data_IF_391186682214
#
_entry.id   IF_391186682214
#
_cell.length_a   1.000
_cell.length_b   1.000
_cell.length_c   1.000
_cell.angle_alpha   90.00
_cell.angle_beta   90.00
_cell.angle_gamma   90.00
#
_symmetry.space_group_name_H-M   'P 1'
#
loop_
_entity.id
_entity.type
_entity.pdbx_description
1 polymer ?
#
# COMPACT_ATOMS: atom_id res chain seq x y z
N UNK A 1 -17.60 22.51 -13.57
CA UNK A 1 -16.25 23.07 -14.97
C UNK A 1 -15.77 21.54 -14.62
N UNK A 2 -15.30 21.30 -15.74
CA UNK A 2 -14.10 20.31 -15.67
C UNK A 2 -13.00 20.70 -16.34
N UNK A 3 -11.95 20.56 -15.46
CA UNK A 3 -10.34 20.42 -16.15
C UNK A 3 -10.05 19.94 -17.86
N UNK A 4 -10.11 21.02 -18.65
CA UNK A 4 -9.97 20.28 -19.94
C UNK A 4 -8.55 19.48 -20.36
N UNK A 5 -8.21 19.33 -19.22
CA UNK A 5 -7.30 18.42 -19.01
C UNK A 5 -7.29 17.21 -19.54
N UNK A 6 -6.88 15.95 -20.05
CA UNK A 6 -7.46 14.33 -20.38
C UNK A 6 -6.48 13.54 -18.70
N UNK A 7 -7.32 13.11 -18.66
CA UNK A 7 -7.36 12.42 -17.00
C UNK A 7 -5.61 11.70 -17.10
N UNK A 8 -5.30 11.46 -18.41
CA UNK A 8 -3.28 10.40 -18.34
C UNK A 8 -2.60 11.21 -18.17
N UNK A 9 -2.74 13.03 -18.28
CA UNK A 9 -1.57 13.61 -17.66
C UNK A 9 -1.38 14.03 -16.46
N UNK A 10 -2.48 14.01 -16.05
CA UNK A 10 -2.60 14.17 -13.89
C UNK A 10 -2.03 12.85 -13.92
N UNK A 11 -2.38 11.38 -14.22
CA UNK A 11 -1.55 10.47 -14.14
C UNK A 11 -0.45 10.39 -13.83
N UNK A 12 0.68 11.14 -14.86
CA UNK A 12 2.10 11.13 -15.06
C UNK A 12 2.30 12.43 -13.23
N UNK A 13 1.69 12.66 -13.17
CA UNK A 13 1.98 13.40 -11.78
C UNK A 13 1.84 12.35 -10.23
N UNK A 14 0.83 11.54 -10.70
CA UNK A 14 0.72 10.40 -9.61
C UNK A 14 1.93 9.43 -9.86
N UNK A 15 2.30 9.10 -10.79
CA UNK A 15 3.70 8.71 -11.06
C UNK A 15 4.37 8.77 -10.28
N UNK A 16 4.89 10.03 -10.79
CA UNK A 16 5.96 10.57 -10.02
C UNK A 16 6.38 10.55 -8.78
N UNK A 17 5.05 11.20 -8.21
CA UNK A 17 4.83 11.04 -7.12
C UNK A 17 5.24 9.86 -6.48
N UNK A 18 4.42 8.62 -6.74
CA UNK A 18 4.76 7.52 -6.34
C UNK A 18 5.58 7.02 -5.86
N UNK A 19 7.10 7.09 -7.72
CA UNK A 19 8.10 7.17 -7.45
C UNK A 19 8.81 7.83 -6.38
N UNK A 20 8.88 9.31 -6.20
CA UNK A 20 9.61 9.68 -5.50
C UNK A 20 9.48 9.38 -3.92
N UNK A 21 7.98 8.85 -3.35
CA UNK A 21 7.57 8.10 -2.12
C UNK A 21 8.22 6.77 -1.90
N UNK A 22 8.35 6.19 -2.96
CA UNK A 22 8.84 4.48 -2.72
C UNK A 22 10.13 5.05 -2.79
N UNK A 23 10.98 6.05 -3.46
CA UNK A 23 12.08 6.00 -2.80
C UNK A 23 12.79 6.75 -1.33
N UNK A 24 11.84 7.66 -1.43
CA UNK A 24 11.80 7.86 0.29
C UNK A 24 11.68 7.21 1.00
N UNK A 25 10.84 5.91 1.39
CA UNK A 25 10.30 5.50 2.44
C UNK A 25 11.44 4.41 2.17
N UNK A 26 12.48 3.71 0.99
CA UNK A 26 13.12 2.94 1.17
C UNK A 26 14.58 3.61 1.69
N UNK A 27 14.58 5.10 1.36
CA UNK A 27 15.90 5.09 1.80
C UNK A 27 16.32 5.36 3.33
N UNK A 28 14.60 5.97 3.71
CA UNK A 28 14.35 6.21 5.41
C UNK A 28 14.40 4.74 6.04
N UNK A 29 14.00 3.92 5.68
CA UNK A 29 14.17 2.66 6.03
C UNK A 29 15.35 1.83 6.37
N UNK A 30 16.00 1.73 5.09
CA UNK A 30 17.73 1.03 4.83
C UNK A 30 18.86 1.99 5.09
N UNK A 31 18.93 3.53 5.03
CA UNK A 31 19.33 4.33 5.76
C UNK A 31 19.85 5.18 6.69
N UNK A 32 18.50 5.31 7.31
CA UNK A 32 18.13 6.09 8.37
C UNK A 32 17.71 4.88 9.29
N UNK A 33 17.05 3.71 9.39
CA UNK A 33 16.84 3.04 10.21
C UNK A 33 16.85 1.83 10.42
N UNK A 34 18.60 1.49 9.36
CA UNK A 34 19.03 0.36 9.64
C UNK A 34 18.81 -0.97 8.68
N UNK A 35 17.93 -0.86 7.95
CA UNK A 35 17.72 -1.92 7.44
C UNK A 35 16.27 -2.78 7.23
N UNK A 36 16.25 -3.67 6.34
CA UNK A 36 14.92 -4.11 6.63
C UNK A 36 15.27 -5.76 7.18
N UNK A 37 14.39 -6.61 7.22
CA UNK A 37 14.57 -7.71 7.96
C UNK A 37 13.32 -8.76 8.45
N UNK A 38 13.06 -9.76 7.88
CA UNK A 38 11.44 -10.60 8.62
C UNK A 38 11.91 -10.81 10.03
N UNK A 39 13.24 -11.29 10.12
CA UNK A 39 13.75 -11.46 11.64
C UNK A 39 14.92 -10.97 12.32
N UNK A 40 14.94 -10.33 13.48
CA UNK A 40 16.52 -10.19 13.51
C UNK A 40 16.02 -9.97 14.94
N UNK A 41 17.34 -9.42 15.61
CA UNK A 41 17.30 -9.44 17.22
C UNK A 41 16.96 -7.96 17.80
N UNK A 42 17.42 -6.88 16.32
CA UNK A 42 16.73 -5.78 16.39
C UNK A 42 15.86 -5.79 15.88
N UNK A 43 14.07 -5.60 16.61
CA UNK A 43 13.07 -5.68 16.31
C UNK A 43 12.58 -4.77 15.26
N UNK A 44 13.00 -3.76 16.16
CA UNK A 44 13.22 -2.18 14.94
C UNK A 44 12.83 -2.72 13.28
N UNK A 45 14.19 -3.45 12.97
CA UNK A 45 13.86 -3.73 11.53
C UNK A 45 12.87 -4.69 11.14
N UNK A 46 12.27 -5.32 11.89
CA UNK A 46 10.97 -6.12 11.90
C UNK A 46 9.80 -4.77 11.56
N UNK A 47 9.93 -3.93 12.31
CA UNK A 47 8.62 -3.17 11.84
C UNK A 47 9.13 -2.52 10.52
N UNK A 48 10.58 -2.03 9.94
CA UNK A 48 10.52 -1.10 9.01
C UNK A 48 9.82 -1.42 7.63
N UNK A 49 9.45 -3.22 7.37
CA UNK A 49 8.74 -3.87 6.39
C UNK A 49 7.30 -3.12 6.92
N UNK A 50 7.09 -2.77 7.38
CA UNK A 50 5.76 -2.53 7.98
C UNK A 50 5.42 -0.81 7.02
N UNK A 51 5.87 0.35 7.26
CA UNK A 51 5.66 1.06 5.89
C UNK A 51 6.22 1.55 4.76
N UNK A 52 6.94 0.30 4.81
CA UNK A 52 7.36 -0.10 2.87
C UNK A 52 6.52 -0.70 2.52
N UNK A 53 5.81 -2.01 3.02
CA UNK A 53 4.36 -2.87 2.64
C UNK A 53 3.34 -1.79 2.22
N UNK A 54 2.96 -0.86 3.24
CA UNK A 54 1.81 0.23 3.53
C UNK A 54 2.02 1.46 2.38
N UNK A 55 3.02 1.73 2.21
CA UNK A 55 3.17 2.58 1.25
C UNK A 55 3.29 2.24 -0.45
N UNK A 56 3.85 1.10 0.07
CA UNK A 56 4.55 1.05 -1.55
C UNK A 56 3.27 -0.04 -2.09
N UNK A 57 3.04 -1.31 -1.15
CA UNK A 57 1.93 -2.48 -1.77
C UNK A 57 0.50 -1.66 -1.46
N UNK A 58 0.44 -1.32 -0.45
CA UNK A 58 -0.82 -0.65 -0.37
C UNK A 58 -1.24 0.51 -0.89
N UNK A 59 -0.91 1.40 -0.58
CA UNK A 59 -0.94 3.32 -1.42
C UNK A 59 -0.70 3.42 -2.85
N UNK A 60 0.16 3.08 -3.03
CA UNK A 60 0.90 3.32 -4.42
C UNK A 60 0.29 2.05 -5.52
N UNK A 61 0.55 0.96 -5.24
CA UNK A 61 -0.15 0.07 -5.86
C UNK A 61 -1.71 0.04 -5.83
N UNK A 62 -2.43 0.53 -4.49
CA UNK A 62 -3.79 1.09 -4.83
C UNK A 62 -4.31 2.19 -5.71
N UNK A 63 -3.57 2.88 -5.56
CA UNK A 63 -3.28 3.94 -6.69
C UNK A 63 -3.55 3.54 -8.00
N UNK A 64 -2.33 2.83 -8.50
CA UNK A 64 -2.12 2.66 -9.81
C UNK A 64 -3.55 1.95 -9.92
N UNK A 65 -3.98 0.74 -9.22
CA UNK A 65 -5.52 0.17 -9.63
C UNK A 65 -6.56 1.21 -10.06
N UNK A 66 -6.68 1.98 -8.95
CA UNK A 66 -7.70 3.43 -9.09
C UNK A 66 -7.95 3.86 -10.65
N UNK A 67 -6.30 4.28 -11.13
CA UNK A 67 -6.42 5.13 -12.14
C UNK A 67 -6.18 3.79 -13.20
N UNK A 68 -5.79 2.78 -13.54
CA UNK A 68 -5.93 1.82 -14.40
C UNK A 68 -7.17 2.04 -15.63
N UNK A 69 -8.13 2.16 -15.41
CA UNK A 69 -9.19 2.42 -16.27
C UNK A 69 -8.93 3.17 -17.80
N UNK A 70 -8.84 4.53 -16.73
CA UNK A 70 -8.01 5.68 -17.76
C UNK A 70 -6.52 5.65 -18.03
N UNK A 71 -5.66 5.22 -17.63
CA UNK A 71 -4.31 4.92 -17.86
C UNK A 71 -3.91 4.27 -18.85
N UNK A 72 -4.55 3.33 -19.27
CA UNK A 72 -4.48 1.94 -20.68
C UNK A 72 -5.42 2.20 -21.77
N UNK A 73 -4.56 1.75 -22.60
CA UNK A 73 -5.57 2.41 -24.22
C UNK A 73 -6.09 0.72 -24.36
N UNK A 74 -6.79 -0.12 -23.38
CA UNK A 74 -7.09 -1.49 -23.41
C UNK A 74 -8.67 -1.57 -23.47
N UNK A 75 -9.06 -2.75 -23.88
CA UNK A 75 -10.96 -2.68 -24.08
C UNK A 75 -10.87 -2.79 -22.37
N UNK A 76 -12.50 -3.39 -21.98
CA UNK A 76 -13.38 -2.93 -20.99
C UNK A 76 -13.23 -3.99 -20.02
N UNK A 77 -13.13 -5.79 -20.22
CA UNK A 77 -12.82 -6.81 -19.79
C UNK A 77 -11.41 -6.74 -19.38
N UNK A 78 -10.65 -6.09 -20.35
CA UNK A 78 -8.85 -6.36 -19.98
C UNK A 78 -8.77 -5.07 -19.08
N UNK A 79 -9.14 -3.64 -18.48
CA UNK A 79 -9.04 -2.90 -17.66
C UNK A 79 -9.84 -3.62 -16.31
N UNK A 80 -10.48 -4.33 -16.35
CA UNK A 80 -11.59 -4.99 -14.85
C UNK A 80 -10.46 -5.80 -14.52
N UNK A 81 -9.82 -6.97 -14.97
CA UNK A 81 -9.09 -7.75 -14.87
C UNK A 81 -7.90 -7.31 -14.26
N UNK A 82 -6.86 -6.24 -14.71
CA UNK A 82 -5.79 -5.27 -14.24
C UNK A 82 -5.96 -4.65 -13.23
N UNK A 83 -7.27 -3.93 -12.74
CA UNK A 83 -7.75 -3.08 -12.13
C UNK A 83 -7.62 -4.15 -10.72
N UNK A 84 -8.77 -4.90 -10.93
CA UNK A 84 -8.67 -6.42 -9.87
C UNK A 84 -7.50 -7.42 -9.46
N UNK A 85 -6.39 -7.32 -10.03
CA UNK A 85 -5.09 -7.45 -9.90
C UNK A 85 -4.19 -6.93 -8.96
N UNK A 86 -4.35 -5.66 -9.32
CA UNK A 86 -3.65 -4.50 -8.88
C UNK A 86 -4.55 -4.52 -7.34
N UNK A 87 -5.67 -4.55 -7.53
CA UNK A 87 -6.44 -4.39 -5.61
C UNK A 87 -5.98 -5.42 -5.21
N UNK A 88 -5.51 -6.68 -5.36
CA UNK A 88 -5.74 -7.89 -5.01
C UNK A 88 -4.10 -7.70 -4.54
N UNK A 89 -3.36 -7.75 -5.33
CA UNK A 89 -2.11 -7.55 -4.75
C UNK A 89 -1.59 -6.20 -3.33
N UNK A 90 -2.28 -5.34 -3.55
CA UNK A 90 -2.37 -4.58 -2.78
C UNK A 90 -3.06 -4.45 -1.49
N UNK A 91 -3.84 -5.39 -1.61
CA UNK A 91 -4.62 -6.53 -0.20
C UNK A 91 -3.49 -6.65 0.17
N UNK A 92 -3.17 -7.82 -0.59
CA UNK A 92 -2.32 -8.96 0.36
C UNK A 92 -1.06 -8.42 0.74
N UNK A 93 -0.29 -7.34 0.46
CA UNK A 93 0.77 -6.64 0.72
C UNK A 93 0.26 -5.93 2.02
N UNK A 94 -0.81 -5.10 1.95
CA UNK A 94 -1.25 -4.50 3.11
C UNK A 94 -1.29 -5.28 4.32
N UNK A 95 -1.93 -6.36 3.96
CA UNK A 95 -2.19 -7.52 5.15
C UNK A 95 -0.68 -7.94 6.12
N UNK A 96 0.27 -8.11 4.79
CA UNK A 96 1.37 -8.70 5.36
C UNK A 96 2.24 -7.48 5.84
N UNK A 97 2.10 -6.10 5.95
CA UNK A 97 2.60 -5.00 6.21
C UNK A 97 2.18 -4.89 7.81
N UNK A 98 0.34 -5.11 8.43
CA UNK A 98 -0.03 -4.51 9.12
C UNK A 98 0.22 -5.89 10.39
N UNK A 99 0.66 -7.29 9.47
CA UNK A 99 0.99 -8.27 10.19
C UNK A 99 2.40 -8.69 11.06
N UNK A 100 3.62 -7.09 10.25
CA UNK A 100 4.96 -7.02 10.50
C UNK A 100 4.72 -6.22 11.58
N UNK A 101 3.41 -5.13 11.69
CA UNK A 101 3.34 -4.58 13.02
C UNK A 101 2.88 -5.13 13.96
N UNK A 102 2.24 -6.12 13.74
CA UNK A 102 1.89 -7.38 15.11
C UNK A 102 3.03 -8.03 15.52
N UNK A 103 3.61 -8.63 14.50
CA UNK A 103 4.69 -9.46 14.70
C UNK A 103 5.41 -8.60 15.74
N UNK A 104 6.09 -7.27 15.61
CA UNK A 104 6.90 -6.32 15.90
C UNK A 104 6.68 -5.88 17.49
N UNK A 105 5.06 -5.91 17.65
CA UNK A 105 4.51 -5.19 19.12
C UNK A 105 4.93 -6.91 19.74
N UNK A 106 4.22 -7.51 19.39
CA UNK A 106 4.26 -9.26 20.02
C UNK A 106 6.02 -9.32 20.45
N UNK A 107 7.15 -9.25 19.61
CA UNK A 107 8.24 -9.91 19.87
C UNK A 107 8.57 -8.37 20.57
N UNK A 108 8.19 -7.53 20.95
CA UNK A 108 9.16 -6.60 21.70
C UNK A 108 7.94 -5.96 23.19
N UNK A 109 6.97 -7.03 23.51
CA UNK A 109 5.95 -7.25 24.59
C UNK A 109 5.30 -6.01 24.60
N UNK A 110 5.05 -4.92 23.09
CA UNK A 110 4.31 -4.10 23.21
C UNK A 110 3.00 -4.12 22.86
N UNK A 111 1.94 -3.68 23.90
CA UNK A 111 0.15 -3.53 23.42
C UNK A 111 -0.19 -3.37 22.00
N UNK A 112 -0.70 -4.26 21.64
CA UNK A 112 -1.43 -3.62 20.34
C UNK A 112 -3.06 -2.68 20.51
N UNK A 113 -3.13 -2.81 19.09
CA UNK A 113 -4.26 -1.85 18.82
C UNK A 113 -4.77 -0.74 20.04
N UNK A 114 -3.50 0.03 20.73
CA UNK A 114 -4.19 0.99 21.33
C UNK A 114 -3.97 2.65 21.06
N UNK A 115 -3.53 2.32 19.91
CA UNK A 115 -3.24 4.09 19.14
C UNK A 115 -4.41 4.18 17.98
N UNK A 116 -4.89 5.36 18.25
CA UNK A 116 -5.89 6.03 17.13
C UNK A 116 -5.01 5.34 15.78
N UNK A 117 -4.19 5.70 15.10
CA UNK A 117 -3.70 5.17 13.96
C UNK A 117 -4.18 3.72 13.56
N UNK A 118 -3.41 2.67 14.53
CA UNK A 118 -3.75 1.48 14.23
C UNK A 118 -5.47 0.67 14.35
N UNK A 119 -6.33 1.79 14.62
CA UNK A 119 -7.92 1.83 14.56
C UNK A 119 -8.37 1.75 13.34
N UNK A 120 -8.01 3.04 12.99
CA UNK A 120 -7.97 3.61 11.50
C UNK A 120 -7.50 2.91 10.46
N UNK A 121 -6.15 1.88 11.09
CA UNK A 121 -5.67 0.93 9.66
C UNK A 121 -6.48 -0.50 9.56
N UNK A 122 -6.43 -1.09 10.31
CA UNK A 122 -7.80 -1.90 10.56
C UNK A 122 -9.23 -1.52 10.19
N UNK A 123 -9.68 -0.43 10.05
CA UNK A 123 -11.22 0.10 9.76
C UNK A 123 -10.74 0.07 8.27
N UNK A 124 -9.82 0.21 7.69
CA UNK A 124 -9.23 0.67 6.24
C UNK A 124 -9.44 -0.36 5.31
N UNK A 125 -8.40 -1.20 6.03
CA UNK A 125 -7.79 -2.53 5.56
C UNK A 125 -9.12 -3.41 5.40
N UNK A 126 -9.86 -3.91 6.38
CA UNK A 126 -11.06 -4.34 6.25
C UNK A 126 -12.53 -3.58 5.45
N UNK A 127 -12.40 -2.36 5.58
CA UNK A 127 -13.37 -1.86 4.46
C UNK A 127 -12.95 -2.31 2.97
N UNK A 128 -11.22 -1.85 2.48
CA UNK A 128 -10.50 -2.58 1.40
C UNK A 128 -10.87 -3.49 1.01
N UNK A 129 -10.91 -4.59 1.72
CA UNK A 129 -11.15 -6.13 1.55
C UNK A 129 -12.49 -6.31 0.86
N UNK A 130 -13.47 -5.60 2.07
CA UNK A 130 -15.11 -5.73 1.42
C UNK A 130 -15.26 -4.87 -0.22
N UNK A 131 -14.48 -3.59 0.05
CA UNK A 131 -14.37 -3.31 -1.71
C UNK A 131 -14.22 -4.14 -2.71
N UNK A 132 -12.99 -4.97 -2.23
CA UNK A 132 -11.85 -5.87 -3.25
C UNK A 132 -13.19 -7.26 -3.80
N UNK A 133 -14.00 -7.69 -2.43
CA UNK A 133 -14.71 -8.26 -2.56
C UNK A 133 -16.13 -8.42 -3.39
N UNK A 134 -16.65 -7.40 -3.25
CA UNK A 134 -18.09 -6.58 -4.14
C UNK A 134 -17.39 -6.28 -5.42
N UNK A 135 -15.93 -5.92 -5.68
CA UNK A 135 -15.51 -5.56 -7.08
C UNK A 135 -16.04 -6.33 -8.28
N UNK A 136 -16.01 -7.89 -7.20
CA UNK A 136 -15.46 -9.15 -8.29
C UNK A 136 -16.79 -9.73 -8.72
N UNK A 137 -18.08 -9.36 -8.34
CA UNK A 137 -19.34 -9.87 -8.38
C UNK A 137 -19.76 -8.46 -9.50
#
# INVERSE_FOLDING_TARGET
MALGVKALHISFVAHFLGIVGAVLVLIWCISFRGGLAWEDTNKSLIFNLHPVLMLIGFIIIGGQAIMSYKSLPLKKPEKKLVHLVLHAIALILGIIGIYMAFKFHNESNIANLYSLHSWLGIGVIVLYGIQVICSTY
#
